data_IF_178195623542
#
_entry.id   IF_178195623542
#
_cell.length_a   1.000
_cell.length_b   1.000
_cell.length_c   1.000
_cell.angle_alpha   90.00
_cell.angle_beta   90.00
_cell.angle_gamma   90.00
#
_symmetry.space_group_name_H-M   'P 1'
#
loop_
_entity.id
_entity.type
_entity.pdbx_description
1 polymer ?
#
# COMPACT_ATOMS: atom_id res chain seq x y z
N UNK A 1 6.45 -15.08 -7.69
CA UNK A 1 5.33 -15.36 -7.09
C UNK A 1 5.47 -15.75 -5.66
N UNK A 2 5.35 -14.16 -5.11
CA UNK A 2 4.62 -14.87 -3.43
C UNK A 2 3.62 -15.84 -3.14
N UNK A 3 3.29 -16.19 -2.35
CA UNK A 3 2.14 -17.22 -1.97
C UNK A 3 1.27 -16.40 -1.27
N UNK A 4 -0.44 -16.37 -1.26
CA UNK A 4 -1.25 -15.59 -0.09
C UNK A 4 -0.91 -15.82 0.90
N UNK A 5 -0.41 -16.82 1.34
CA UNK A 5 -0.25 -16.81 2.89
C UNK A 5 1.01 -15.61 3.39
N UNK A 6 1.88 -15.80 2.78
CA UNK A 6 3.35 -14.64 2.82
C UNK A 6 2.77 -13.05 2.44
N UNK A 7 2.11 -12.86 1.68
CA UNK A 7 1.19 -11.25 1.53
C UNK A 7 0.66 -11.07 3.24
N UNK A 8 0.02 -11.65 3.31
CA UNK A 8 -0.89 -11.68 4.88
C UNK A 8 -0.28 -11.62 5.87
N UNK A 9 0.83 -12.23 6.13
CA UNK A 9 1.96 -11.83 6.95
C UNK A 9 2.16 -10.47 7.12
N UNK A 10 3.00 -10.54 5.97
CA UNK A 10 3.55 -9.33 5.58
C UNK A 10 2.59 -7.79 6.03
N UNK A 11 1.36 -7.98 5.52
CA UNK A 11 0.51 -6.49 6.06
C UNK A 11 0.12 -6.70 7.00
N UNK A 12 -0.01 -7.81 7.88
CA UNK A 12 0.02 -7.93 9.62
C UNK A 12 1.45 -6.95 10.32
N UNK A 13 2.57 -7.27 9.81
CA UNK A 13 3.78 -6.86 10.03
C UNK A 13 4.16 -5.79 9.80
N UNK A 14 3.36 -5.33 8.87
CA UNK A 14 3.49 -3.69 8.75
C UNK A 14 2.72 -3.23 9.48
N UNK A 15 1.66 -3.51 9.99
CA UNK A 15 0.33 -2.66 10.48
C UNK A 15 0.87 -3.22 11.88
N UNK A 16 1.20 -3.91 12.36
CA UNK A 16 2.20 -3.78 13.85
C UNK A 16 3.08 -2.93 14.21
N UNK A 17 3.96 -2.62 12.72
CA UNK A 17 4.88 -1.44 12.95
C UNK A 17 4.86 0.22 13.09
N UNK A 18 3.50 0.02 12.48
CA UNK A 18 3.26 1.85 11.93
C UNK A 18 2.56 2.26 13.19
N UNK A 19 1.77 1.93 13.41
CA UNK A 19 0.99 2.56 14.93
C UNK A 19 0.17 3.11 14.50
N UNK A 20 -0.06 4.66 14.48
CA UNK A 20 -1.25 5.66 14.60
C UNK A 20 -1.12 6.55 13.24
N UNK A 21 0.26 6.17 12.57
CA UNK A 21 0.79 7.09 11.51
C UNK A 21 0.70 6.63 10.15
N UNK A 22 0.30 7.27 9.14
CA UNK A 22 0.34 6.90 7.76
C UNK A 22 1.50 6.89 7.26
N UNK A 23 1.63 5.82 6.59
CA UNK A 23 2.60 5.16 5.40
C UNK A 23 2.70 4.95 4.10
N UNK A 24 3.06 5.91 3.05
CA UNK A 24 2.97 5.46 1.86
C UNK A 24 3.83 3.98 1.59
N UNK A 25 2.73 3.33 0.41
CA UNK A 25 3.87 2.13 0.04
C UNK A 25 3.83 1.98 -1.78
N UNK A 26 4.82 0.92 -1.76
CA UNK A 26 4.75 1.01 -3.45
C UNK A 26 3.93 1.03 -3.96
N UNK A 27 2.67 1.22 -3.58
CA UNK A 27 0.87 0.89 -4.69
C UNK A 27 0.82 2.14 -5.38
N UNK A 28 0.38 1.82 -6.47
CA UNK A 28 -0.31 3.14 -7.03
C UNK A 28 -1.37 2.82 -8.25
N UNK A 29 -2.31 3.71 -8.54
CA UNK A 29 -3.08 3.60 -9.31
C UNK A 29 -3.00 3.99 -10.43
N UNK A 30 -2.31 3.11 -11.75
CA UNK A 30 -2.44 3.12 -13.00
C UNK A 30 -3.12 3.68 -14.25
N UNK A 31 -4.22 3.21 -14.33
CA UNK A 31 -5.47 3.87 -14.40
C UNK A 31 -6.79 3.70 -13.57
N UNK A 32 -7.99 4.00 -13.84
CA UNK A 32 -9.19 4.34 -13.14
C UNK A 32 -9.60 2.62 -12.80
N UNK A 33 -9.14 2.22 -11.24
CA UNK A 33 -9.59 1.23 -10.55
C UNK A 33 -8.47 -0.05 -10.42
N UNK A 34 -7.21 0.26 -11.73
CA UNK A 34 -6.63 -0.06 -11.50
C UNK A 34 -5.17 -0.38 -10.26
N UNK A 35 -4.45 -0.68 -10.10
CA UNK A 35 -3.78 -0.95 -8.65
C UNK A 35 -2.35 -2.16 -8.83
N UNK A 36 -1.67 -1.38 -8.99
CA UNK A 36 -0.54 -1.99 -9.11
C UNK A 36 0.50 -1.53 -8.68
N UNK A 37 1.70 -2.73 -7.95
CA UNK A 37 2.48 -1.79 -7.54
C UNK A 37 4.01 -1.91 -8.32
N UNK A 38 4.47 -1.03 -7.42
CA UNK A 38 5.88 -0.32 -8.07
C UNK A 38 6.74 -1.04 -9.06
N UNK A 39 6.64 -2.60 -8.58
CA UNK A 39 7.03 -3.75 -9.44
C UNK A 39 6.74 -4.45 -11.00
N UNK A 40 5.22 -3.52 -10.85
CA UNK A 40 4.51 -3.33 -11.95
C UNK A 40 3.82 -4.75 -11.80
N UNK A 41 3.79 -5.54 -11.01
CA UNK A 41 2.68 -6.77 -10.64
C UNK A 41 1.21 -6.16 -9.99
N UNK A 42 0.29 -7.34 -10.44
CA UNK A 42 -0.93 -6.79 -10.01
C UNK A 42 -1.29 -6.80 -8.72
N UNK A 43 -2.24 -6.13 -8.30
CA UNK A 43 -2.42 -5.66 -6.75
C UNK A 43 -3.84 -6.68 -6.83
N UNK A 44 -4.48 -7.75 -6.18
CA UNK A 44 -5.52 -8.31 -5.66
C UNK A 44 -6.15 -8.27 -4.80
N UNK A 45 -5.76 -7.39 -3.86
CA UNK A 45 -6.52 -6.57 -2.52
C UNK A 45 -7.87 -5.94 -2.90
N UNK A 46 -8.35 -4.89 -1.90
CA UNK A 46 -9.31 -3.71 -2.09
C UNK A 46 -8.34 -2.84 -1.17
N UNK A 47 -9.03 -1.25 -1.89
CA UNK A 47 -8.03 0.13 -1.85
C UNK A 47 -9.69 0.67 -0.84
N UNK A 48 -9.85 1.94 -0.54
CA UNK A 48 -10.88 2.07 0.52
C UNK A 48 -10.58 3.78 0.70
N UNK A 49 -11.68 4.38 0.49
CA UNK A 49 -11.35 5.94 0.77
C UNK A 49 -11.02 6.63 -1.19
N UNK A 50 -11.09 5.76 -1.93
CA UNK A 50 -10.92 5.97 -3.43
C UNK A 50 -11.66 7.28 -3.71
N UNK A 51 -11.05 8.08 -4.22
CA UNK A 51 -11.25 9.71 -4.66
C UNK A 51 -10.63 10.40 -5.89
N UNK A 52 -11.48 11.09 -6.81
CA UNK A 52 -10.97 11.52 -7.94
C UNK A 52 -9.41 12.06 -7.22
N UNK A 53 -8.06 11.54 -8.27
CA UNK A 53 -6.69 12.32 -8.23
C UNK A 53 -6.01 11.46 -7.04
N UNK A 54 -6.93 10.73 -5.87
CA UNK A 54 -5.95 9.71 -4.94
C UNK A 54 -5.41 8.42 -5.57
N UNK A 55 -4.47 8.69 -6.29
CA UNK A 55 -3.37 7.41 -7.06
C UNK A 55 -2.54 6.92 -6.34
N UNK A 56 -2.08 7.32 -5.09
CA UNK A 56 -1.31 6.58 -3.98
C UNK A 56 -1.89 5.95 -3.11
N UNK A 57 -1.51 4.65 -2.06
CA UNK A 57 -1.75 3.86 -0.90
C UNK A 57 -1.21 4.23 -0.06
N UNK A 58 -1.58 4.36 1.31
CA UNK A 58 -1.61 4.14 2.53
C UNK A 58 -1.56 3.44 3.27
N UNK A 59 -0.88 3.01 4.06
CA UNK A 59 -1.07 1.92 5.59
C UNK A 59 -1.03 2.34 6.68
N UNK A 60 -1.10 1.56 7.80
CA UNK A 60 -1.07 2.07 9.30
C UNK A 60 -2.29 2.78 10.22
N UNK A 61 -2.61 3.91 10.09
CA UNK A 61 -3.80 4.39 10.66
C UNK A 61 -4.83 3.80 10.57
N UNK A 62 -5.04 3.02 9.79
CA UNK A 62 -5.90 2.20 9.63
C UNK A 62 -5.11 0.92 9.45
N UNK A 63 -6.50 -0.46 9.14
CA UNK A 63 -5.94 -1.74 8.88
C UNK A 63 -6.29 -1.91 7.34
N UNK A 64 -6.77 -0.91 6.68
CA UNK A 64 -7.10 -0.75 5.33
C UNK A 64 -5.46 -0.43 4.21
N UNK A 65 -5.81 -0.78 2.58
CA UNK A 65 -5.08 0.09 1.94
C UNK A 65 -6.08 1.20 1.62
N UNK A 66 -5.66 2.34 1.97
CA UNK A 66 -6.49 3.58 2.17
C UNK A 66 -5.69 4.49 0.74
N UNK A 67 -6.58 4.97 0.10
CA UNK A 67 -6.15 5.83 -1.34
C UNK A 67 -5.45 7.30 -1.14
N UNK A 68 -4.98 7.58 -1.23
CA UNK A 68 -4.39 9.00 -1.05
C UNK A 68 -4.04 9.95 -1.90
N UNK A 69 -3.78 10.96 -2.11
CA UNK A 69 -2.91 11.79 -2.77
C UNK A 69 -1.87 11.50 -3.09
N UNK A 70 -1.09 11.63 -3.76
CA UNK A 70 0.59 11.62 -4.22
C UNK A 70 1.65 12.66 -4.26
N UNK A 71 0.55 14.05 -3.72
CA UNK A 71 1.12 15.21 -3.51
C UNK A 71 1.38 15.60 -2.17
N UNK A 72 0.87 14.86 -1.06
CA UNK A 72 0.99 14.96 0.02
C UNK A 72 2.23 14.37 0.98
N UNK A 73 2.29 14.95 1.83
CA UNK A 73 4.01 14.20 2.79
C UNK A 73 3.51 13.61 3.59
N UNK A 74 3.57 11.81 3.48
CA UNK A 74 3.37 10.94 4.52
C UNK A 74 4.71 10.34 4.46
N UNK A 75 4.98 9.68 5.77
CA UNK A 75 6.04 8.87 5.89
C UNK A 75 6.11 7.72 4.70
N UNK A 76 7.07 6.98 4.63
CA UNK A 76 7.13 5.71 3.84
C UNK A 76 8.00 4.86 4.01
N UNK A 77 7.54 3.76 3.89
CA UNK A 77 8.05 2.00 3.97
C UNK A 77 8.68 1.54 2.50
N UNK A 78 9.93 1.08 2.64
CA UNK A 78 11.03 0.59 1.86
C UNK A 78 10.89 -0.73 2.13
N UNK A 79 11.27 -1.97 0.98
CA UNK A 79 11.73 -2.94 0.72
C UNK A 79 12.46 -3.25 0.30
N UNK A 80 13.50 -4.25 0.62
CA UNK A 80 14.56 -5.03 -0.42
C UNK A 80 14.52 -6.58 0.69
N UNK A 81 15.38 -7.49 -0.32
CA UNK A 81 15.57 -8.79 -0.04
C UNK A 81 16.85 -8.74 1.09
N UNK A 82 15.74 -9.39 2.14
CA UNK A 82 16.99 -10.27 3.08
C UNK A 82 18.19 -10.70 2.40
N UNK A 83 19.64 -10.30 2.91
CA UNK A 83 20.64 -11.10 2.47
C UNK A 83 21.20 -12.29 3.11
#
# INVERSE_FOLDING_TARGET
STSFPQRAMEQKFLQDKTGAEKYFIGLYQQAKNRWRWIDNSIFNGNVTNQHQNFNCVTIGLTKAYDAASCDISFRWICEKAAI
#
